data_IF_564965540186
#
_entry.id   IF_564965540186
#
_cell.length_a   1.000
_cell.length_b   1.000
_cell.length_c   1.000
_cell.angle_alpha   90.00
_cell.angle_beta   90.00
_cell.angle_gamma   90.00
#
_symmetry.space_group_name_H-M   'P 1'
#
loop_
_entity.id
_entity.type
_entity.pdbx_description
1 polymer ?
#
# COMPACT_ATOMS: atom_id res chain seq x y z
N UNK A 1 5.58 19.18 0.83
CA UNK A 1 6.03 18.21 2.51
C UNK A 1 6.11 18.07 3.94
N UNK A 2 6.83 19.31 4.15
CA UNK A 2 7.07 20.19 5.21
C UNK A 2 5.87 19.84 5.89
N UNK A 3 4.12 20.75 5.62
CA UNK A 3 3.54 20.78 5.79
C UNK A 3 2.79 19.27 6.18
N UNK A 4 2.37 18.92 5.37
CA UNK A 4 1.97 17.50 5.27
C UNK A 4 2.62 16.45 6.54
N UNK A 5 4.28 16.32 6.26
CA UNK A 5 4.38 15.33 7.25
C UNK A 5 4.75 15.88 8.63
N UNK A 6 4.71 17.39 9.04
CA UNK A 6 4.93 17.96 10.35
C UNK A 6 4.11 17.47 11.66
N UNK A 7 2.50 17.37 11.01
CA UNK A 7 1.75 17.46 12.05
C UNK A 7 1.74 15.51 12.20
N UNK A 8 2.11 14.81 11.74
CA UNK A 8 2.40 13.46 11.85
C UNK A 8 3.39 12.89 12.50
N UNK A 9 4.69 13.73 12.40
CA UNK A 9 5.51 13.26 13.43
C UNK A 9 5.66 14.11 14.82
N UNK A 10 4.73 14.93 15.28
CA UNK A 10 4.04 15.12 16.17
C UNK A 10 3.20 14.81 16.69
N UNK A 11 2.65 14.38 15.81
CA UNK A 11 1.11 13.18 16.48
C UNK A 11 1.83 11.90 17.42
N UNK A 12 2.79 11.65 17.17
CA UNK A 12 3.40 10.43 17.73
C UNK A 12 2.34 8.73 18.12
N UNK A 13 1.83 8.97 16.99
CA UNK A 13 0.86 7.97 16.61
C UNK A 13 1.02 7.01 15.59
N UNK A 14 1.69 5.58 16.07
CA UNK A 14 1.82 4.84 15.55
C UNK A 14 0.78 4.01 14.01
N UNK A 15 -0.20 4.52 14.64
CA UNK A 15 -1.14 4.13 14.14
C UNK A 15 -1.38 4.83 12.51
N UNK A 16 -0.68 5.90 12.58
CA UNK A 16 -0.86 7.25 11.46
C UNK A 16 -2.41 7.36 11.58
N UNK A 17 -2.77 8.11 10.26
CA UNK A 17 -4.20 8.62 10.24
C UNK A 17 -4.47 8.08 8.29
N UNK A 18 -5.82 8.58 7.81
CA UNK A 18 -6.10 7.75 6.61
C UNK A 18 -5.54 8.94 5.38
N UNK A 19 -4.51 10.43 5.98
CA UNK A 19 -4.08 11.20 4.91
C UNK A 19 -3.37 10.73 3.79
N UNK A 20 -3.10 10.59 2.51
CA UNK A 20 -2.92 10.08 1.60
C UNK A 20 -1.99 11.39 1.00
N UNK A 21 -0.77 10.96 -0.31
CA UNK A 21 -0.06 12.29 -0.81
C UNK A 21 -0.71 11.33 -2.39
N UNK A 22 -1.35 12.23 -3.43
CA UNK A 22 -1.28 12.01 -4.80
C UNK A 22 0.01 12.63 -5.58
N UNK A 23 0.69 11.79 -6.14
CA UNK A 23 1.67 12.44 -6.78
C UNK A 23 1.85 12.19 -8.38
N UNK A 24 0.87 12.80 -9.58
CA UNK A 24 1.18 12.27 -10.60
C UNK A 24 2.83 12.51 -11.21
N UNK A 25 2.83 12.06 -12.33
CA UNK A 25 4.07 11.88 -13.57
C UNK A 25 5.26 11.74 -12.78
N UNK A 26 5.19 10.77 -11.99
CA UNK A 26 6.67 10.64 -11.18
C UNK A 26 7.63 9.73 -12.64
N UNK A 27 8.68 10.08 -12.42
CA UNK A 27 9.29 9.50 -13.95
C UNK A 27 10.36 8.63 -13.44
N UNK A 28 10.39 7.64 -13.75
CA UNK A 28 11.23 6.38 -13.39
C UNK A 28 12.16 6.29 -14.62
N UNK A 29 13.11 6.31 -13.94
CA UNK A 29 14.15 6.61 -14.94
C UNK A 29 15.33 5.42 -14.56
N UNK A 30 15.49 4.74 -13.20
CA UNK A 30 16.51 3.56 -13.08
C UNK A 30 15.99 2.59 -12.72
N UNK A 31 16.79 1.14 -13.01
CA UNK A 31 16.33 -0.16 -13.05
C UNK A 31 16.04 -0.05 -11.81
N UNK A 32 15.09 -1.31 -11.81
CA UNK A 32 14.74 -2.14 -9.71
C UNK A 32 15.63 -3.31 -9.61
N UNK A 33 16.89 -3.12 -9.34
CA UNK A 33 18.21 -3.96 -8.95
C UNK A 33 18.59 -3.18 -7.75
N UNK A 34 19.55 -3.90 -6.92
CA UNK A 34 19.96 -3.39 -5.59
C UNK A 34 21.08 -2.58 -5.62
N UNK A 35 21.86 -2.31 -6.49
CA UNK A 35 22.43 -1.25 -6.97
C UNK A 35 22.07 -0.53 -8.48
N UNK A 36 20.82 0.29 -8.48
CA UNK A 36 19.92 1.07 -9.38
C UNK A 36 21.13 2.46 -10.42
N UNK A 37 20.69 1.54 -11.78
CA UNK A 37 21.93 2.14 -12.49
C UNK A 37 20.60 3.12 -13.32
N UNK A 38 21.05 4.19 -13.89
CA UNK A 38 20.04 4.87 -15.12
C UNK A 38 19.87 3.95 -16.17
N UNK A 39 18.51 4.31 -16.36
CA UNK A 39 17.92 3.58 -17.64
C UNK A 39 18.62 4.49 -18.94
N UNK A 40 18.50 3.97 -19.92
CA UNK A 40 18.65 4.44 -20.99
C UNK A 40 17.32 5.48 -21.49
N UNK A 41 17.69 6.69 -21.84
CA UNK A 41 16.24 7.97 -21.97
C UNK A 41 15.23 7.26 -22.83
N UNK A 42 15.01 6.19 -24.00
CA UNK A 42 13.98 5.80 -24.31
C UNK A 42 12.96 4.63 -23.77
N UNK A 43 14.03 3.90 -22.16
CA UNK A 43 13.17 3.50 -21.11
C UNK A 43 12.60 3.57 -20.24
N UNK A 44 12.57 5.48 -19.77
CA UNK A 44 12.49 6.11 -18.93
C UNK A 44 10.24 6.01 -19.35
N UNK A 45 9.55 6.52 -18.23
CA UNK A 45 8.05 6.06 -18.07
C UNK A 45 7.75 6.92 -17.14
N UNK A 46 6.66 7.19 -16.72
CA UNK A 46 5.75 7.77 -16.31
C UNK A 46 4.52 7.34 -14.90
N UNK A 47 4.73 7.48 -14.05
CA UNK A 47 3.63 6.63 -12.87
C UNK A 47 3.06 7.31 -12.00
N UNK A 48 1.65 7.30 -11.53
CA UNK A 48 1.36 8.27 -10.44
C UNK A 48 1.61 7.52 -9.38
N UNK A 49 2.32 7.71 -8.02
CA UNK A 49 2.58 7.55 -6.97
C UNK A 49 0.83 8.19 -6.18
N UNK A 50 0.80 7.26 -5.03
CA UNK A 50 -0.81 7.04 -4.74
C UNK A 50 0.48 7.04 -3.01
N UNK A 51 0.67 7.79 -2.02
CA UNK A 51 1.16 7.59 -0.79
C UNK A 51 0.59 7.56 0.54
N UNK A 52 0.34 6.62 1.31
CA UNK A 52 -0.23 6.26 2.03
C UNK A 52 0.56 5.75 3.34
N UNK A 53 0.19 6.07 4.81
CA UNK A 53 1.18 5.27 5.76
C UNK A 53 0.00 4.08 6.37
N UNK A 54 1.04 2.62 6.55
CA UNK A 54 0.09 1.74 7.34
C UNK A 54 0.44 2.08 8.68
N UNK A 55 -0.28 1.26 9.50
CA UNK A 55 -0.07 1.17 10.98
C UNK A 55 1.28 0.70 11.47
N UNK A 56 1.97 1.03 12.02
CA UNK A 56 3.18 0.80 12.38
C UNK A 56 3.34 -0.06 13.85
N UNK A 57 3.46 -0.91 13.72
CA UNK A 57 3.06 -2.41 14.87
C UNK A 57 4.69 -2.47 15.03
N UNK A 58 5.75 -2.28 14.72
CA UNK A 58 6.84 -2.70 14.63
C UNK A 58 6.95 -2.89 15.87
N UNK A 59 7.24 -1.70 16.98
CA UNK A 59 7.77 -1.32 18.41
C UNK A 59 7.01 -2.13 19.47
N UNK A 60 6.17 -3.17 19.01
CA UNK A 60 5.53 -3.99 20.24
C UNK A 60 4.56 -2.97 21.10
N UNK A 61 4.82 -2.18 21.30
CA UNK A 61 4.00 -0.91 22.00
C UNK A 61 2.50 -0.34 21.47
N UNK A 62 1.92 -0.96 21.08
CA UNK A 62 0.83 -0.99 20.13
C UNK A 62 0.30 -2.24 20.30
N UNK A 63 -1.06 -1.84 21.07
CA UNK A 63 -2.32 -3.29 21.34
C UNK A 63 -3.41 -2.85 21.00
N UNK A 64 -3.53 -3.59 19.35
CA UNK A 64 -4.52 -3.43 19.19
C UNK A 64 -4.99 -4.99 18.59
N UNK A 65 -6.42 -5.36 18.64
CA UNK A 65 -7.13 -6.36 17.99
C UNK A 65 -7.04 -6.62 16.85
N UNK A 66 -7.15 -7.97 16.05
CA UNK A 66 -7.49 -8.23 14.97
C UNK A 66 -8.69 -7.89 14.06
N UNK A 67 -9.29 -7.40 14.52
CA UNK A 67 -10.55 -6.75 14.14
C UNK A 67 -10.43 -5.36 13.64
N UNK A 68 -10.06 -4.79 15.09
CA UNK A 68 -9.76 -3.36 15.10
C UNK A 68 -8.93 -2.85 14.26
N UNK A 69 -7.80 -3.49 14.07
CA UNK A 69 -6.52 -3.77 12.87
C UNK A 69 -7.19 -3.92 11.43
N UNK A 70 -8.33 -4.80 10.86
CA UNK A 70 -8.96 -5.41 9.89
C UNK A 70 -9.62 -4.10 9.81
N UNK A 71 -10.18 -3.47 10.58
CA UNK A 71 -11.56 -2.08 10.20
C UNK A 71 -10.27 -0.61 10.04
N UNK A 72 -8.86 -0.48 10.08
CA UNK A 72 -8.15 0.17 9.78
C UNK A 72 -7.58 0.44 8.80
N UNK A 73 -7.28 -0.74 8.12
CA UNK A 73 -6.84 -1.34 6.82
C UNK A 73 -8.20 -1.20 5.67
N UNK A 74 -9.14 -1.49 6.19
CA UNK A 74 -10.74 -1.37 5.17
C UNK A 74 -10.66 0.22 4.69
N UNK A 75 -10.74 0.93 5.90
CA UNK A 75 -11.02 2.49 6.21
C UNK A 75 -9.54 2.78 5.17
N UNK A 76 -8.77 2.54 5.39
CA UNK A 76 -7.34 3.31 4.48
C UNK A 76 -7.45 2.75 2.92
N UNK A 77 -7.67 1.55 2.52
CA UNK A 77 -8.22 0.66 1.45
C UNK A 77 -8.70 1.56 0.62
N UNK A 78 -9.92 1.80 1.49
CA UNK A 78 -11.34 2.75 0.71
C UNK A 78 -10.40 4.21 0.23
N UNK A 79 -9.93 4.34 0.80
CA UNK A 79 -9.58 6.24 0.53
C UNK A 79 -8.63 6.22 -0.35
N UNK A 80 -7.80 5.05 -0.48
CA UNK A 80 -6.67 4.95 -1.43
C UNK A 80 -7.12 4.98 -2.83
N UNK A 81 -8.03 3.70 -2.87
CA UNK A 81 -9.15 3.37 -4.21
C UNK A 81 -10.00 4.70 -4.54
N UNK A 82 -10.75 5.32 -3.63
CA UNK A 82 -11.33 6.43 -3.96
C UNK A 82 -10.54 7.54 -4.44
N UNK A 83 -9.66 7.82 -4.03
CA UNK A 83 -8.46 8.90 -4.64
C UNK A 83 -8.10 8.20 -6.02
N UNK A 84 -7.68 7.04 -6.08
CA UNK A 84 -6.81 6.82 -7.47
C UNK A 84 -8.65 6.97 -8.32
N UNK A 85 -9.85 6.51 -8.49
CA UNK A 85 -11.13 6.67 -8.64
C UNK A 85 -11.12 8.51 -8.95
N UNK A 86 -10.75 9.25 -8.33
CA UNK A 86 -11.16 10.93 -8.14
C UNK A 86 -9.90 11.37 -9.14
N UNK A 87 -8.75 10.40 -9.41
CA UNK A 87 -7.73 11.37 -10.41
C UNK A 87 -7.81 9.87 -11.63
N UNK A 88 -8.98 9.02 -11.82
CA UNK A 88 -8.95 8.90 -12.74
C UNK A 88 -8.43 7.93 -13.43
N UNK A 89 -7.49 7.06 -12.09
CA UNK A 89 -6.69 6.13 -12.43
C UNK A 89 -7.26 4.88 -12.90
N UNK A 90 -7.19 4.25 -14.03
CA UNK A 90 -7.47 3.27 -15.33
C UNK A 90 -7.03 1.68 -14.29
N UNK A 91 -5.48 1.37 -13.87
CA UNK A 91 -5.22 0.50 -13.88
C UNK A 91 -4.08 0.51 -12.39
N UNK A 92 -4.67 -0.07 -11.23
CA UNK A 92 -3.80 0.27 -10.01
C UNK A 92 -3.06 -0.94 -9.61
N UNK A 93 -1.75 -0.68 -9.11
CA UNK A 93 -0.99 -1.27 -8.29
C UNK A 93 -0.99 -1.49 -7.35
N UNK A 94 -0.96 -2.67 -6.31
CA UNK A 94 -1.32 -2.74 -4.37
C UNK A 94 -0.35 -3.83 -3.90
N UNK A 95 0.26 -3.64 -3.14
CA UNK A 95 0.86 -4.23 -2.58
C UNK A 95 0.43 -4.53 -0.68
N UNK A 96 1.08 -5.33 -0.09
CA UNK A 96 0.86 -6.19 0.88
C UNK A 96 0.92 -5.25 1.98
N UNK A 97 0.52 -4.57 1.96
CA UNK A 97 -0.03 -3.08 2.31
C UNK A 97 0.42 -2.85 4.53
N UNK A 98 1.67 -2.60 4.68
CA UNK A 98 1.75 -2.86 6.14
C UNK A 98 2.66 -4.18 6.36
N UNK A 99 2.36 -4.86 5.90
CA UNK A 99 3.33 -6.23 6.31
C UNK A 99 4.52 -6.68 6.30
N UNK A 100 5.45 -5.65 5.59
CA UNK A 100 6.78 -5.74 5.63
C UNK A 100 7.06 -4.89 7.14
N UNK A 101 8.21 -4.28 6.95
CA UNK A 101 8.82 -2.75 8.24
C UNK A 101 7.72 -2.94 9.04
N UNK A 102 6.40 -2.78 8.90
CA UNK A 102 5.86 -2.50 10.03
C UNK A 102 4.95 -3.27 10.32
N UNK A 103 5.18 -4.50 10.19
CA UNK A 103 4.50 -6.09 10.97
C UNK A 103 3.01 -6.20 10.90
N UNK A 104 2.53 -5.58 10.56
CA UNK A 104 1.22 -6.14 10.38
C UNK A 104 0.60 -7.41 9.78
N UNK A 105 -0.04 -8.15 10.57
CA UNK A 105 -0.32 -9.72 10.15
C UNK A 105 -0.90 -9.68 8.45
N UNK A 106 0.00 -10.21 7.71
CA UNK A 106 -0.64 -10.67 6.80
C UNK A 106 -2.17 -10.92 6.23
N UNK A 107 -2.63 -11.78 7.21
CA UNK A 107 -3.74 -12.44 7.25
C UNK A 107 -5.12 -12.10 7.26
N UNK A 108 -4.83 -10.97 8.06
CA UNK A 108 -5.82 -9.59 8.44
C UNK A 108 -5.79 -8.64 7.66
N UNK A 109 -4.75 -8.11 6.71
CA UNK A 109 -4.52 -7.08 5.71
C UNK A 109 -5.11 -7.61 4.20
N UNK A 110 -4.43 -8.94 4.38
CA UNK A 110 -4.83 -9.54 2.82
C UNK A 110 -6.85 -9.82 2.78
N UNK A 111 -7.05 -9.92 4.23
CA UNK A 111 -8.68 -10.33 4.90
C UNK A 111 -9.32 -9.13 4.44
N UNK A 112 -8.93 -7.97 4.95
CA UNK A 112 -9.26 -6.20 4.91
C UNK A 112 -9.32 -5.77 3.79
N UNK A 113 -7.92 -6.27 2.42
CA UNK A 113 -8.04 -6.30 0.84
C UNK A 113 -9.44 -7.02 0.00
N UNK A 114 -9.69 -8.38 0.46
CA UNK A 114 -10.21 -8.63 -0.43
C UNK A 114 -11.87 -8.78 -0.10
N UNK A 115 -12.50 -7.94 1.33
CA UNK A 115 -13.15 -7.48 1.69
C UNK A 115 -13.87 -6.10 0.67
N UNK A 116 -12.54 -5.17 0.82
CA UNK A 116 -12.79 -4.29 -0.15
C UNK A 116 -12.63 -4.09 -1.55
N UNK A 117 -11.90 -4.71 -1.57
CA UNK A 117 -11.59 -5.03 -3.16
C UNK A 117 -13.05 -5.73 -4.40
N UNK A 118 -13.69 -5.86 -3.02
CA UNK A 118 -15.36 -6.59 -4.26
C UNK A 118 -16.14 -5.29 -4.81
N UNK A 119 -15.92 -4.20 -3.51
CA UNK A 119 -16.44 -3.10 -4.00
C UNK A 119 -16.34 -2.53 -5.24
N UNK A 120 -14.75 -2.54 -5.67
CA UNK A 120 -14.47 -1.51 -6.55
C UNK A 120 -13.97 -2.24 -7.55
N UNK A 121 -14.20 -3.72 -7.87
CA UNK A 121 -14.07 -4.66 -9.15
C UNK A 121 -14.02 -4.02 -10.26
N UNK A 122 -14.74 -3.18 -10.47
CA UNK A 122 -15.87 -2.43 -11.96
C UNK A 122 -15.35 -1.25 -11.72
N UNK A 123 -14.99 -0.30 -11.04
CA UNK A 123 -14.27 0.79 -10.95
C UNK A 123 -12.83 1.08 -11.94
N UNK A 124 -11.94 0.20 -12.02
CA UNK A 124 -10.56 0.12 -12.55
C UNK A 124 -10.42 -0.92 -13.77
N UNK A 125 -9.86 -0.66 -14.65
CA UNK A 125 -9.29 -1.85 -15.88
C UNK A 125 -8.52 -2.50 -15.06
N UNK A 126 -7.55 -2.39 -14.52
CA UNK A 126 -7.02 -3.80 -13.80
C UNK A 126 -6.52 -3.25 -12.55
N UNK A 127 -6.50 -4.11 -11.57
CA UNK A 127 -6.22 -4.17 -10.44
C UNK A 127 -5.28 -5.33 -9.91
N UNK A 128 -3.76 -5.16 -9.58
CA UNK A 128 -3.05 -5.89 -9.59
C UNK A 128 -2.52 -5.71 -8.34
N UNK A 129 -2.21 -7.15 -7.72
CA UNK A 129 -1.36 -7.38 -6.37
C UNK A 129 0.30 -7.40 -6.48
N UNK A 130 1.02 -6.21 -6.27
CA UNK A 130 2.47 -6.73 -6.45
C UNK A 130 2.86 -6.80 -4.91
N UNK A 131 3.18 -8.89 -4.49
CA UNK A 131 3.19 -8.99 -3.37
C UNK A 131 4.50 -9.17 -3.19
N UNK A 132 5.95 -8.68 -2.84
CA UNK A 132 7.12 -9.02 -2.76
C UNK A 132 7.21 -10.42 -1.61
N UNK A 133 7.88 -11.50 -2.52
CA UNK A 133 8.29 -13.07 -1.58
C UNK A 133 9.49 -13.62 -1.67
N UNK A 134 10.09 -14.32 -1.18
CA UNK A 134 11.51 -15.14 -1.31
C UNK A 134 11.28 -16.12 -0.53
N UNK A 135 11.46 -17.06 -1.52
CA UNK A 135 11.31 -18.76 -1.14
C UNK A 135 11.20 -19.09 -0.23
N UNK A 136 11.93 -18.13 1.43
CA UNK A 136 11.92 -18.28 2.47
C UNK A 136 10.72 -17.18 3.05
N UNK A 137 10.41 -16.51 2.94
CA UNK A 137 9.66 -15.42 3.36
C UNK A 137 8.28 -15.41 2.48
N UNK A 138 7.64 -17.05 2.41
CA UNK A 138 6.18 -16.50 1.41
C UNK A 138 5.02 -16.27 1.97
N UNK A 139 5.22 -16.28 3.15
CA UNK A 139 3.74 -15.68 3.50
C UNK A 139 2.82 -14.89 3.37
N UNK A 140 3.24 -13.66 3.16
CA UNK A 140 2.44 -12.59 2.44
C UNK A 140 1.74 -13.13 1.61
N UNK A 141 2.48 -13.40 0.57
CA UNK A 141 1.81 -14.36 -0.54
C UNK A 141 0.77 -15.31 -0.91
N UNK A 142 1.30 -15.83 -0.06
CA UNK A 142 0.47 -17.21 0.26
C UNK A 142 -1.19 -16.86 0.78
N UNK A 143 -0.97 -15.86 1.99
CA UNK A 143 -2.21 -14.79 2.69
C UNK A 143 -2.86 -14.20 1.86
N UNK A 144 -2.40 -13.37 0.70
CA UNK A 144 -2.78 -12.90 -0.45
C UNK A 144 -3.63 -13.59 -1.11
N UNK A 145 -2.96 -14.68 -2.09
CA UNK A 145 -3.33 -15.82 -2.65
C UNK A 145 -4.42 -16.44 -1.97
N UNK A 146 -4.70 -16.37 -0.75
CA UNK A 146 -5.79 -17.57 -0.34
C UNK A 146 -6.98 -16.46 0.06
N UNK A 147 -6.83 -15.54 0.19
CA UNK A 147 -8.08 -13.97 0.26
C UNK A 147 -8.60 -13.84 -1.15
N UNK A 148 -7.88 -13.61 -2.21
CA UNK A 148 -8.10 -12.89 -3.17
C UNK A 148 -8.55 -13.52 -4.13
N UNK A 149 -7.97 -15.34 -4.68
CA UNK A 149 -8.45 -16.81 -5.58
C UNK A 149 -9.29 -17.60 -4.92
#
# INVERSE_FOLDING_TARGET
>A
WTAFYAPHRKATNPLYNNDCIYTPDVCVFKSDINFPEPLPRADWWNVNILTCAAPNLRYGDVSITDEALKQLHIKRLRRILDIAILNKVENIVLGAFGCGAFMNDPKVVAGATAEVIKDYLFAFKTIEFAVFCRPEYEQNYREFCKALL
#
